data_IF_382556378221
#
_entry.id   IF_382556378221
#
_cell.length_a   1.000
_cell.length_b   1.000
_cell.length_c   1.000
_cell.angle_alpha   90.00
_cell.angle_beta   90.00
_cell.angle_gamma   90.00
#
_symmetry.space_group_name_H-M   'P 1'
#
loop_
_entity.id
_entity.type
_entity.pdbx_description
1 polymer ?
#
# COMPACT_ATOMS: atom_id res chain seq x y z
N UNK A 1 59.69 -38.46 -80.20
CA UNK A 1 60.24 -37.17 -79.94
C UNK A 1 60.38 -36.75 -78.63
N UNK A 2 61.16 -37.00 -77.78
CA UNK A 2 61.47 -36.27 -76.50
C UNK A 2 60.45 -36.01 -75.41
N UNK A 3 60.65 -36.72 -73.81
CA UNK A 3 61.58 -36.86 -73.38
C UNK A 3 61.14 -37.04 -72.17
N UNK A 4 61.15 -38.33 -70.73
CA UNK A 4 61.34 -37.76 -69.60
C UNK A 4 60.45 -36.99 -68.59
N UNK A 5 59.91 -37.98 -67.29
CA UNK A 5 61.13 -38.27 -66.29
C UNK A 5 59.95 -39.09 -65.39
N UNK A 6 60.32 -40.48 -65.24
CA UNK A 6 60.06 -40.96 -63.90
C UNK A 6 59.76 -40.32 -62.19
N UNK A 7 59.30 -40.83 -61.77
CA UNK A 7 59.50 -41.10 -60.11
C UNK A 7 58.23 -41.67 -59.49
N UNK A 8 58.19 -42.94 -59.17
CA UNK A 8 56.86 -43.73 -58.44
C UNK A 8 57.18 -43.66 -56.67
N UNK A 9 55.76 -43.18 -55.85
CA UNK A 9 56.09 -43.77 -54.56
C UNK A 9 54.67 -44.29 -53.91
N UNK A 10 54.78 -45.60 -53.64
CA UNK A 10 53.59 -46.17 -52.57
C UNK A 10 53.51 -45.42 -51.29
N UNK A 11 52.43 -45.20 -50.73
CA UNK A 11 52.39 -44.57 -49.35
C UNK A 11 51.32 -45.23 -48.86
N UNK A 12 51.26 -46.10 -47.82
CA UNK A 12 49.93 -46.57 -47.04
C UNK A 12 49.73 -45.55 -45.63
N UNK A 13 48.08 -45.76 -46.18
CA UNK A 13 47.49 -44.61 -45.02
C UNK A 13 46.87 -45.36 -43.95
N UNK A 14 48.19 -45.43 -42.87
CA UNK A 14 47.54 -45.22 -41.35
C UNK A 14 46.41 -45.04 -40.71
N UNK A 15 45.25 -45.77 -40.57
CA UNK A 15 44.02 -44.73 -39.76
C UNK A 15 44.31 -44.75 -38.44
N UNK A 16 44.92 -43.37 -38.20
CA UNK A 16 44.86 -43.06 -36.55
C UNK A 16 43.71 -42.94 -35.76
N UNK A 17 43.05 -44.05 -34.93
CA UNK A 17 42.13 -43.39 -33.95
C UNK A 17 42.33 -42.55 -32.57
N UNK A 18 42.05 -41.44 -32.62
CA UNK A 18 41.80 -40.50 -31.68
C UNK A 18 40.74 -40.87 -30.61
N UNK A 19 41.15 -41.22 -29.03
CA UNK A 19 40.46 -41.42 -28.34
C UNK A 19 39.37 -39.92 -27.68
N UNK A 20 38.23 -40.11 -27.97
CA UNK A 20 37.47 -39.14 -27.10
C UNK A 20 37.35 -39.13 -26.37
N UNK A 21 37.97 -37.76 -25.46
CA UNK A 21 38.28 -37.28 -23.57
C UNK A 21 36.90 -36.80 -23.45
N UNK A 22 35.72 -37.50 -23.36
CA UNK A 22 34.64 -36.65 -23.09
C UNK A 22 34.74 -35.82 -21.50
N UNK A 23 35.69 -34.53 -21.44
CA UNK A 23 35.07 -33.43 -20.17
C UNK A 23 33.36 -33.18 -19.86
N UNK A 24 33.21 -34.35 -19.20
CA UNK A 24 31.81 -33.53 -18.14
C UNK A 24 32.13 -31.76 -17.96
N UNK A 25 31.04 -30.98 -19.15
CA UNK A 25 31.29 -29.38 -18.79
C UNK A 25 30.38 -29.72 -17.63
N UNK A 26 30.96 -29.12 -16.54
CA UNK A 26 29.98 -28.57 -15.56
C UNK A 26 29.44 -27.74 -15.68
N UNK A 27 27.72 -28.09 -15.38
CA UNK A 27 26.70 -26.96 -15.37
C UNK A 27 27.72 -25.79 -14.68
N UNK A 28 27.83 -24.52 -15.39
CA UNK A 28 28.17 -23.40 -14.74
C UNK A 28 26.42 -22.46 -14.07
N UNK A 29 26.84 -23.05 -12.61
CA UNK A 29 26.04 -22.51 -12.12
C UNK A 29 25.38 -21.16 -12.47
N UNK A 30 24.17 -21.05 -12.97
CA UNK A 30 23.94 -19.56 -13.19
C UNK A 30 24.05 -18.68 -12.20
N UNK A 31 24.82 -17.43 -12.54
CA UNK A 31 25.50 -16.26 -11.06
C UNK A 31 23.95 -16.05 -11.15
N UNK A 32 23.42 -15.90 -9.90
CA UNK A 32 22.53 -15.73 -8.85
C UNK A 32 22.97 -13.86 -8.90
N UNK A 33 21.23 -13.72 -9.26
CA UNK A 33 21.56 -11.90 -9.89
C UNK A 33 21.55 -11.50 -8.54
N UNK A 34 22.34 -10.20 -9.10
CA UNK A 34 22.58 -9.61 -7.51
C UNK A 34 21.47 -8.38 -7.21
N UNK A 35 20.62 -8.77 -6.24
CA UNK A 35 19.58 -8.43 -5.28
C UNK A 35 18.42 -9.01 -6.02
N UNK A 36 17.34 -8.24 -5.02
CA UNK A 36 16.04 -8.98 -5.71
C UNK A 36 15.38 -8.57 -7.22
N UNK A 37 15.00 -10.04 -7.67
CA UNK A 37 14.45 -9.70 -8.94
C UNK A 37 13.10 -10.12 -9.39
N UNK A 38 12.17 -9.40 -9.25
CA UNK A 38 11.26 -10.04 -9.03
C UNK A 38 10.40 -10.08 -10.57
N UNK A 39 9.70 -11.15 -11.07
CA UNK A 39 8.26 -11.47 -12.08
C UNK A 39 6.93 -11.18 -11.82
N UNK A 40 6.16 -10.63 -11.82
CA UNK A 40 5.09 -10.29 -12.08
C UNK A 40 4.23 -11.96 -12.08
N UNK A 41 2.92 -12.96 -10.82
CA UNK A 41 2.50 -13.27 -11.35
C UNK A 41 1.01 -12.90 -11.76
N UNK A 42 0.42 -11.98 -11.23
CA UNK A 42 -0.98 -11.00 -11.58
C UNK A 42 -1.12 -9.59 -10.93
N UNK A 43 -1.17 -9.07 -11.77
CA UNK A 43 -1.36 -7.12 -11.40
C UNK A 43 -3.12 -6.81 -12.26
N UNK A 44 -3.39 -5.77 -11.53
CA UNK A 44 -4.57 -5.52 -11.92
C UNK A 44 -4.38 -4.35 -12.13
N UNK A 45 -4.99 -3.67 -13.04
CA UNK A 45 -5.42 -1.71 -13.96
C UNK A 45 -5.50 -0.90 -12.39
N UNK A 46 -4.29 -0.41 -12.43
CA UNK A 46 -4.21 1.10 -11.50
C UNK A 46 -4.25 2.48 -12.24
N UNK A 47 -4.45 3.56 -11.85
CA UNK A 47 -3.76 5.05 -12.30
C UNK A 47 -2.68 5.34 -12.07
N UNK A 48 -1.64 5.86 -12.05
CA UNK A 48 -0.58 6.56 -12.32
C UNK A 48 0.01 6.96 -10.63
N UNK A 49 1.11 6.68 -10.15
CA UNK A 49 1.87 6.80 -8.81
C UNK A 49 1.07 8.86 -8.74
N UNK A 50 1.08 9.01 -7.39
CA UNK A 50 0.42 10.48 -6.56
C UNK A 50 1.37 10.32 -6.04
N UNK A 51 1.62 11.81 -5.70
CA UNK A 51 2.41 12.12 -4.28
C UNK A 51 1.66 13.26 -3.23
N UNK A 52 1.66 12.60 -1.72
CA UNK A 52 1.07 13.52 -0.80
C UNK A 52 1.64 14.00 -0.31
N UNK A 53 3.39 14.07 -0.60
CA UNK A 53 4.51 15.02 -0.17
C UNK A 53 4.42 14.97 0.99
N UNK A 54 4.89 16.22 1.81
CA UNK A 54 4.64 17.12 3.20
C UNK A 54 3.22 17.17 3.83
N UNK A 55 2.19 16.23 3.61
CA UNK A 55 1.10 15.64 4.31
C UNK A 55 0.89 14.68 4.54
N UNK A 56 -0.02 14.34 5.71
CA UNK A 56 -0.42 12.75 6.16
C UNK A 56 -1.70 12.44 5.78
N UNK A 57 -2.18 12.86 4.51
CA UNK A 57 -2.91 12.34 4.23
C UNK A 57 -2.66 11.00 3.02
N UNK A 58 -2.03 9.76 3.30
CA UNK A 58 -1.86 8.66 2.94
C UNK A 58 -3.24 8.24 2.84
N UNK A 59 -3.86 7.99 3.68
CA UNK A 59 -5.45 7.48 3.95
C UNK A 59 -6.23 8.04 2.97
N UNK A 60 -6.30 9.08 2.20
CA UNK A 60 -6.78 9.84 0.93
C UNK A 60 -6.27 9.00 -0.20
N UNK A 61 -5.21 9.11 -0.22
CA UNK A 61 -4.42 9.05 -1.56
C UNK A 61 -4.49 7.46 -1.78
N UNK A 62 -4.40 6.84 -0.89
CA UNK A 62 -4.29 5.28 -1.12
C UNK A 62 -5.98 4.59 -1.89
N UNK A 63 -6.82 4.96 -0.48
CA UNK A 63 -8.18 4.35 -0.87
C UNK A 63 -8.72 5.05 -1.84
N UNK A 64 -8.24 6.14 -2.31
CA UNK A 64 -8.86 6.87 -3.36
C UNK A 64 -8.50 6.33 -5.22
N UNK A 65 -7.03 5.93 -5.15
CA UNK A 65 -6.22 5.07 -5.92
C UNK A 65 -6.91 3.60 -5.81
N UNK A 66 -7.44 3.22 -4.38
CA UNK A 66 -7.88 1.93 -4.77
C UNK A 66 -9.27 2.06 -5.84
N UNK A 67 -10.24 3.13 -5.18
CA UNK A 67 -11.54 3.65 -5.69
C UNK A 67 -11.29 3.31 -7.33
N UNK A 68 -10.48 4.21 -7.42
CA UNK A 68 -9.66 4.50 -9.34
C UNK A 68 -9.90 2.93 -9.89
N UNK A 69 -9.13 2.18 -8.92
CA UNK A 69 -8.89 0.85 -9.55
C UNK A 69 -10.45 0.00 -9.81
N UNK A 70 -11.36 0.28 -8.95
CA UNK A 70 -12.89 0.15 -9.12
C UNK A 70 -13.55 0.40 -9.62
N UNK A 71 -13.20 1.64 -10.45
CA UNK A 71 -13.80 2.07 -11.86
C UNK A 71 -13.75 1.86 -12.61
N UNK A 72 -12.07 1.21 -12.94
CA UNK A 72 -12.16 0.97 -13.93
C UNK A 72 -12.26 -0.44 -14.19
N UNK A 73 -12.53 -1.30 -12.99
CA UNK A 73 -12.75 -2.48 -13.02
C UNK A 73 -13.67 -2.44 -13.42
N UNK A 74 -14.97 -1.81 -13.17
CA UNK A 74 -16.55 -1.92 -13.49
C UNK A 74 -16.57 -1.25 -15.27
N UNK A 75 -15.58 -0.68 -15.39
CA UNK A 75 -15.37 0.64 -16.71
C UNK A 75 -16.16 1.52 -16.93
N UNK A 76 -16.19 1.91 -15.95
CA UNK A 76 -16.83 3.41 -15.54
C UNK A 76 -15.99 4.46 -16.29
N UNK A 77 -14.61 4.16 -16.18
CA UNK A 77 -13.77 4.89 -16.46
C UNK A 77 -12.25 4.15 -16.82
N UNK A 78 -11.81 5.20 -17.49
CA UNK A 78 -10.07 4.12 -17.62
C UNK A 78 -8.82 4.82 -17.00
N UNK A 79 -7.33 4.55 -17.65
CA UNK A 79 -7.13 4.51 -16.45
C UNK A 79 -6.23 6.06 -15.87
N UNK A 80 -7.37 7.19 -16.88
CA UNK A 80 -6.71 8.64 -16.90
C UNK A 80 -7.50 9.41 -15.83
N UNK A 81 -8.51 8.65 -15.34
CA UNK A 81 -8.87 9.02 -13.99
C UNK A 81 -8.30 9.09 -12.77
N UNK A 82 -8.56 10.74 -12.59
CA UNK A 82 -7.57 11.40 -11.38
C UNK A 82 -9.16 12.01 -10.25
N UNK A 83 -8.67 11.84 -9.27
CA UNK A 83 -10.03 12.31 -8.17
C UNK A 83 -9.39 12.62 -7.43
N UNK A 84 -9.82 14.16 -6.58
CA UNK A 84 -9.44 14.91 -5.68
C UNK A 84 -9.45 14.55 -4.46
N UNK A 85 -8.22 14.12 -3.84
CA UNK A 85 -7.87 14.01 -2.29
C UNK A 85 -8.47 14.89 -1.79
N UNK A 86 -7.72 16.31 -2.04
CA UNK A 86 -8.35 17.54 -1.18
C UNK A 86 -10.02 17.48 -0.98
N UNK A 87 -10.49 16.86 -1.95
CA UNK A 87 -12.13 16.70 -1.60
C UNK A 87 -12.61 15.90 -0.15
N UNK A 88 -11.63 15.15 -0.40
CA UNK A 88 -12.23 13.79 0.91
C UNK A 88 -11.66 14.54 2.10
N UNK A 89 -10.11 15.46 2.32
CA UNK A 89 -9.65 15.30 3.16
C UNK A 89 -10.05 16.77 3.54
N UNK A 90 -10.55 18.02 2.90
CA UNK A 90 -11.35 18.78 3.34
C UNK A 90 -12.48 18.41 3.99
N UNK A 91 -13.64 17.34 3.50
CA UNK A 91 -14.62 17.26 4.64
C UNK A 91 -14.70 16.18 5.68
N UNK A 92 -13.68 15.60 5.26
CA UNK A 92 -13.21 14.80 6.88
C UNK A 92 -12.56 15.43 7.76
N UNK A 93 -11.99 16.07 7.21
CA UNK A 93 -11.31 17.26 8.26
C UNK A 93 -12.48 18.38 9.11
N UNK A 94 -13.63 18.60 8.36
CA UNK A 94 -14.71 19.07 9.04
C UNK A 94 -15.34 18.17 9.85
N UNK A 95 -15.68 17.22 9.70
CA UNK A 95 -16.52 16.48 9.91
C UNK A 95 -15.53 16.01 11.48
N UNK A 96 -14.22 15.75 11.07
CA UNK A 96 -13.33 15.24 12.42
C UNK A 96 -13.56 16.63 13.85
N UNK A 97 -13.10 17.70 12.97
CA UNK A 97 -13.29 19.02 14.00
C UNK A 97 -14.94 18.87 14.51
N UNK A 98 -16.22 18.62 13.96
CA UNK A 98 -17.26 18.53 14.76
C UNK A 98 -17.00 17.82 15.67
N UNK A 99 -16.41 16.41 15.31
CA UNK A 99 -16.90 15.10 16.62
C UNK A 99 -15.66 15.91 17.63
N UNK A 100 -14.42 16.54 17.08
CA UNK A 100 -13.63 16.31 18.45
C UNK A 100 -14.01 17.79 19.36
N UNK A 101 -14.85 18.59 18.61
CA UNK A 101 -15.59 19.28 19.49
C UNK A 101 -16.86 19.26 20.38
N UNK A 102 -17.87 18.45 19.82
CA UNK A 102 -18.62 17.00 20.66
C UNK A 102 -17.52 16.50 21.53
N UNK A 103 -16.90 16.21 21.63
CA UNK A 103 -16.27 15.06 22.58
C UNK A 103 -15.48 16.20 23.62
N UNK A 104 -15.70 17.16 23.70
CA UNK A 104 -15.23 18.54 24.64
C UNK A 104 -13.34 18.31 24.46
N UNK A 105 -12.48 17.81 23.05
CA UNK A 105 -10.99 17.72 22.73
C UNK A 105 -11.12 16.81 23.21
N UNK A 106 -11.17 15.29 23.20
CA UNK A 106 -11.05 14.01 23.87
C UNK A 106 -11.34 13.01 22.72
N UNK A 107 -10.92 13.56 21.45
CA UNK A 107 -10.29 13.14 20.20
C UNK A 107 -9.49 13.22 19.86
N UNK A 108 -8.69 12.28 19.24
CA UNK A 108 -7.68 12.46 18.03
C UNK A 108 -7.68 13.73 17.51
N UNK A 109 -7.53 14.76 16.94
CA UNK A 109 -7.72 15.79 15.77
C UNK A 109 -5.85 16.38 15.35
N UNK A 110 -5.77 15.02 14.29
CA UNK A 110 -4.38 15.40 13.51
C UNK A 110 -5.09 15.51 11.98
N UNK A 111 -3.86 14.92 11.22
CA UNK A 111 -3.70 15.37 9.94
C UNK A 111 -4.53 13.50 9.03
N UNK A 112 -4.12 12.60 10.20
CA UNK A 112 -4.07 11.53 9.50
C UNK A 112 -5.79 10.86 9.76
N UNK A 113 -6.35 9.81 9.28
CA UNK A 113 -8.01 9.31 9.29
C UNK A 113 -7.32 8.02 8.58
N UNK A 114 -8.49 6.67 8.36
CA UNK A 114 -8.84 5.31 8.48
C UNK A 114 -9.08 5.70 6.56
N UNK A 115 -9.25 4.65 6.42
CA UNK A 115 -10.35 4.68 4.70
C UNK A 115 -11.46 3.87 4.50
N UNK A 116 -12.07 4.25 5.74
CA UNK A 116 -13.64 4.53 6.02
C UNK A 116 -14.32 5.79 5.51
N UNK A 117 -12.98 7.07 6.49
CA UNK A 117 -13.43 8.33 6.10
C UNK A 117 -13.72 8.89 4.63
N UNK A 118 -12.91 7.87 3.76
CA UNK A 118 -13.15 7.92 2.12
C UNK A 118 -14.44 7.79 1.84
N UNK A 119 -14.93 6.75 2.26
CA UNK A 119 -16.25 5.81 1.93
C UNK A 119 -17.30 6.81 2.55
N UNK A 120 -16.89 7.05 3.85
CA UNK A 120 -18.33 7.82 4.52
C UNK A 120 -18.39 9.39 3.71
N UNK A 121 -17.49 9.90 3.27
CA UNK A 121 -17.55 11.12 2.86
C UNK A 121 -17.80 10.87 1.47
N UNK A 122 -17.30 10.18 0.44
CA UNK A 122 -18.20 9.53 -0.76
C UNK A 122 -19.59 9.25 -1.02
N UNK A 123 -19.80 8.58 -0.06
CA UNK A 123 -21.29 8.11 0.42
C UNK A 123 -22.15 9.69 0.78
N UNK A 124 -21.76 10.60 2.06
CA UNK A 124 -22.19 12.21 2.48
C UNK A 124 -22.31 12.90 1.38
N UNK A 125 -20.71 13.16 0.91
CA UNK A 125 -20.51 14.26 0.01
C UNK A 125 -20.49 14.17 -1.46
N UNK A 126 -20.08 12.50 -2.33
CA UNK A 126 -19.53 12.65 -3.57
C UNK A 126 -18.11 12.81 -3.83
N UNK A 127 -18.06 13.10 -4.76
CA UNK A 127 -16.18 12.84 -5.27
C UNK A 127 -16.34 14.05 -6.65
N UNK A 128 -15.32 14.65 -6.87
CA UNK A 128 -15.03 15.39 -8.11
C UNK A 128 -13.13 15.30 -8.60
N UNK A 129 -13.30 15.60 -9.68
CA UNK A 129 -12.13 15.33 -10.12
C UNK A 129 -11.68 15.87 -9.61
N UNK A 130 -9.44 15.61 -9.60
CA UNK A 130 -8.51 16.63 -9.37
C UNK A 130 -8.54 17.86 -9.83
N UNK A 131 -9.05 18.19 -11.29
CA UNK A 131 -8.76 19.24 -11.99
C UNK A 131 -9.67 20.21 -11.42
N UNK A 132 -10.75 20.12 -10.50
CA UNK A 132 -11.84 21.02 -10.22
C UNK A 132 -11.59 21.28 -8.58
N UNK A 133 -10.74 20.22 -8.30
CA UNK A 133 -10.24 20.77 -6.59
C UNK A 133 -8.96 20.05 -6.35
N UNK A 134 -7.91 20.81 -6.20
CA UNK A 134 -6.66 20.20 -6.35
C UNK A 134 -6.09 20.11 -4.68
N UNK A 135 -6.52 21.21 -4.46
CA UNK A 135 -6.04 21.65 -2.32
C UNK A 135 -4.41 22.38 -2.44
N UNK A 136 -4.21 23.02 -3.50
CA UNK A 136 -2.71 23.87 -3.45
C UNK A 136 -2.85 25.26 -3.56
N UNK A 137 -4.30 25.74 -2.70
CA UNK A 137 -4.36 27.47 -2.53
C UNK A 137 -3.61 28.33 -1.79
N UNK A 138 -2.16 27.40 -1.66
CA UNK A 138 -1.24 28.56 -0.63
C UNK A 138 0.07 28.85 -1.09
N UNK A 139 -0.02 28.58 -2.30
CA UNK A 139 1.52 29.16 -3.26
C UNK A 139 2.73 28.19 -3.37
N UNK A 140 2.48 27.09 -3.49
CA UNK A 140 3.11 25.42 -3.81
C UNK A 140 2.59 24.79 -4.66
N UNK A 141 3.44 24.43 -5.41
CA UNK A 141 3.10 23.07 -6.24
C UNK A 141 2.85 21.68 -5.42
N UNK A 142 2.63 21.70 -4.77
CA UNK A 142 2.87 20.35 -3.74
C UNK A 142 2.37 20.01 -2.62
N UNK A 143 1.76 19.06 -2.04
CA UNK A 143 1.08 19.75 -0.83
C UNK A 143 2.34 19.79 0.16
N UNK A 144 2.09 20.85 1.09
CA UNK A 144 2.50 21.10 2.63
C UNK A 144 2.27 21.47 3.22
N UNK A 145 1.55 20.67 4.04
CA UNK A 145 0.08 20.93 5.48
C UNK A 145 0.93 21.25 6.88
N UNK A 146 1.54 21.11 7.06
CA UNK A 146 2.21 21.50 8.61
C UNK A 146 2.39 22.52 9.00
N UNK A 147 1.91 23.82 8.31
CA UNK A 147 1.11 25.31 8.44
C UNK A 147 -0.76 25.17 8.71
N UNK A 148 -0.96 24.12 7.83
CA UNK A 148 -2.36 24.15 7.62
C UNK A 148 -3.03 23.37 9.22
N UNK A 149 -2.45 22.50 9.16
CA UNK A 149 -3.19 21.13 10.04
C UNK A 149 -2.34 21.88 11.34
N UNK A 150 -1.48 22.87 11.88
CA UNK A 150 -1.37 23.57 12.84
C UNK A 150 -2.02 24.88 13.07
N UNK A 151 -2.72 25.26 12.40
CA UNK A 151 -3.45 26.53 12.30
C UNK A 151 -4.96 25.91 12.64
N UNK A 152 -5.75 24.79 11.96
CA UNK A 152 -6.75 24.13 12.21
C UNK A 152 -7.19 23.61 13.62
N UNK A 153 -5.90 22.88 13.86
CA UNK A 153 -5.34 21.74 15.57
C UNK A 153 -5.86 23.23 16.26
N UNK A 154 -5.00 24.86 16.41
CA UNK A 154 -5.52 25.64 17.35
C UNK A 154 -6.50 26.38 17.21
N UNK A 155 -7.45 26.11 15.80
CA UNK A 155 -9.01 26.77 16.04
C UNK A 155 -9.97 25.92 17.06
N UNK A 156 -9.78 24.47 16.47
CA UNK A 156 -10.94 23.86 17.10
C UNK A 156 -10.60 23.47 18.45
N UNK A 157 -9.62 24.07 18.71
CA UNK A 157 -9.13 23.94 20.25
C UNK A 157 -9.34 25.43 21.43
N UNK A 158 -9.22 26.22 20.28
CA UNK A 158 -10.03 27.46 21.09
C UNK A 158 -11.47 27.25 21.13
N UNK A 159 -12.32 26.65 20.02
CA UNK A 159 -13.29 26.48 19.84
C UNK A 159 -13.95 25.74 21.43
N UNK A 160 -13.17 24.38 21.53
CA UNK A 160 -13.49 23.65 22.54
C UNK A 160 -13.14 23.92 24.09
N UNK A 161 -12.49 24.97 24.04
CA UNK A 161 -12.54 26.10 25.39
C UNK A 161 -13.35 26.66 25.60
N UNK A 162 -14.47 27.02 24.84
CA UNK A 162 -15.61 27.66 24.74
C UNK A 162 -15.99 28.74 25.52
N UNK A 163 -15.22 30.06 25.57
CA UNK A 163 -14.69 30.82 26.73
C UNK A 163 -16.11 31.62 26.86
N UNK A 164 -17.13 31.95 25.95
CA UNK A 164 -18.55 32.09 26.03
C UNK A 164 -19.92 31.38 26.82
N UNK A 165 -19.00 30.45 26.92
CA UNK A 165 -20.30 29.14 27.96
C UNK A 165 -21.56 29.25 26.39
N UNK A 166 -21.03 29.37 25.73
CA UNK A 166 -21.90 28.74 24.52
C UNK A 166 -21.37 28.94 23.22
N UNK A 167 -20.83 27.71 22.10
CA UNK A 167 -20.39 28.11 20.29
C UNK A 167 -21.20 28.99 19.73
N UNK A 168 -20.53 29.82 18.81
CA UNK A 168 -21.09 30.85 18.65
C UNK A 168 -21.33 29.96 17.12
N UNK A 169 -22.53 30.49 16.24
CA UNK A 169 -23.01 29.89 14.81
C UNK A 169 -22.03 29.91 13.72
N UNK A 170 -20.90 30.50 13.88
CA UNK A 170 -19.88 31.00 13.07
C UNK A 170 -18.41 30.07 13.38
N UNK A 171 -18.51 29.30 14.11
CA UNK A 171 -17.41 28.86 14.30
C UNK A 171 -16.68 27.39 13.36
N UNK A 172 -18.31 26.66 12.61
CA UNK A 172 -17.75 25.83 11.51
C UNK A 172 -17.86 26.67 10.56
N UNK A 173 -18.24 27.83 10.33
CA UNK A 173 -18.25 28.46 9.00
C UNK A 173 -16.80 29.10 9.11
N UNK A 174 -16.30 29.02 10.16
CA UNK A 174 -14.63 29.78 10.32
C UNK A 174 -14.19 28.55 10.01
N UNK A 175 -14.03 27.61 10.42
CA UNK A 175 -13.12 26.26 10.45
C UNK A 175 -12.98 25.67 8.20
N UNK A 176 -14.03 25.92 7.96
CA UNK A 176 -14.44 25.96 6.80
C UNK A 176 -13.70 26.91 5.80
N UNK A 177 -13.84 28.12 6.61
CA UNK A 177 -13.28 29.08 5.69
C UNK A 177 -12.00 29.16 5.65
N UNK A 178 -10.97 28.62 6.63
CA UNK A 178 -9.78 28.02 6.73
C UNK A 178 -9.69 27.03 5.95
N UNK A 179 -9.94 25.93 6.06
CA UNK A 179 -9.88 25.24 4.75
C UNK A 179 -10.37 25.40 3.45
N UNK A 180 -10.99 26.22 2.92
CA UNK A 180 -11.07 26.72 1.43
C UNK A 180 -9.91 27.57 1.59
N UNK A 181 -9.14 28.55 2.14
CA UNK A 181 -7.76 29.08 1.88
C UNK A 181 -6.79 28.50 1.41
N UNK A 182 -6.65 27.37 2.30
CA UNK A 182 -5.82 26.17 2.24
C UNK A 182 -5.63 25.19 0.90
N UNK A 183 -7.18 24.48 0.37
CA UNK A 183 -7.53 23.32 -0.16
C UNK A 183 -8.25 23.81 -0.92
N UNK A 184 -8.85 25.02 -1.17
CA UNK A 184 -9.82 25.93 -2.16
C UNK A 184 -11.28 25.19 -1.83
N UNK A 185 -12.86 25.81 -1.76
CA UNK A 185 -13.88 26.07 -2.03
C UNK A 185 -14.35 24.89 -2.55
N UNK A 186 -15.05 24.00 -1.47
CA UNK A 186 -15.95 22.55 -2.00
C UNK A 186 -17.00 23.28 -3.05
N UNK A 187 -16.71 22.77 -4.39
CA UNK A 187 -17.44 22.89 -5.41
C UNK A 187 -18.62 22.72 -5.73
N UNK A 188 -19.53 23.85 -5.94
CA UNK A 188 -21.36 22.99 -5.52
C UNK A 188 -21.55 22.38 -7.16
N UNK A 189 -20.68 23.06 -8.13
CA UNK A 189 -20.99 22.61 -9.18
C UNK A 189 -20.05 22.42 -10.62
N UNK A 190 -19.63 21.68 -10.88
CA UNK A 190 -18.71 21.54 -12.48
C UNK A 190 -19.07 21.32 -13.39
N UNK A 191 -17.90 20.95 -14.58
CA UNK A 191 -18.11 20.76 -16.11
C UNK A 191 -16.83 19.60 -16.17
N UNK A 192 -17.39 18.17 -16.74
CA UNK A 192 -16.77 17.07 -17.13
C UNK A 192 -17.40 16.89 -18.31
N UNK A 193 -16.25 16.71 -19.23
CA UNK A 193 -16.40 16.22 -21.26
C UNK A 193 -17.68 17.36 -21.03
N UNK A 194 -17.87 18.40 -21.38
CA UNK A 194 -19.08 19.38 -21.19
C UNK A 194 -20.42 18.80 -20.80
N UNK A 195 -20.29 18.08 -19.93
CA UNK A 195 -21.79 17.53 -18.71
C UNK A 195 -21.57 18.59 -17.17
N UNK A 196 -22.14 19.14 -17.33
CA UNK A 196 -22.58 19.83 -15.58
C UNK A 196 -22.78 18.50 -14.63
N UNK A 197 -21.92 18.37 -13.54
CA UNK A 197 -22.58 17.89 -12.42
C UNK A 197 -21.39 18.94 -11.10
N UNK A 198 -22.73 17.88 -10.29
CA UNK A 198 -22.88 17.93 -8.78
C UNK A 198 -21.62 16.74 -8.09
N UNK A 199 -20.63 17.23 -6.85
CA UNK A 199 -20.11 16.16 -6.41
C UNK A 199 -20.58 14.88 -6.33
N UNK A 200 -22.14 14.82 -5.83
CA UNK A 200 -23.10 13.63 -6.07
C UNK A 200 -22.79 13.11 -7.15
N UNK A 201 -23.85 14.04 -8.21
CA UNK A 201 -24.13 13.18 -9.63
C UNK A 201 -22.79 12.35 -9.75
N UNK A 202 -21.61 13.54 -9.84
CA UNK A 202 -19.97 12.92 -10.38
C UNK A 202 -19.71 11.59 -10.13
N UNK A 203 -20.15 11.51 -8.33
CA UNK A 203 -19.89 10.19 -7.37
C UNK A 203 -20.59 9.31 -7.91
N UNK A 204 -21.95 8.93 -8.28
CA UNK A 204 -22.74 8.38 -8.77
C UNK A 204 -22.82 7.75 -10.56
N UNK A 205 -21.91 8.82 -11.37
CA UNK A 205 -21.43 8.52 -12.65
C UNK A 205 -20.43 7.21 -12.63
N UNK A 206 -19.45 7.41 -11.35
CA UNK A 206 -18.53 6.58 -11.75
C UNK A 206 -18.86 5.20 -10.67
N UNK A 207 -20.29 4.78 -11.11
CA UNK A 207 -20.71 3.72 -10.64
C UNK A 207 -20.22 2.54 -8.69
N UNK A 208 -19.70 3.54 -8.32
CA UNK A 208 -19.46 2.96 -6.82
C UNK A 208 -20.56 3.43 -5.98
N UNK A 209 -20.89 2.02 -5.21
CA UNK A 209 -21.71 1.61 -4.42
C UNK A 209 -21.06 1.89 -2.81
N UNK A 210 -21.21 2.65 -1.77
CA UNK A 210 -20.11 3.13 -0.60
C UNK A 210 -20.53 1.91 0.00
N UNK A 211 -21.45 0.86 -0.07
CA UNK A 211 -22.09 -0.30 0.69
C UNK A 211 -21.36 -1.56 0.44
N UNK A 212 -20.54 -1.74 -0.71
CA UNK A 212 -19.90 -2.01 -1.32
C UNK A 212 -18.44 -2.58 -0.87
N UNK A 213 -18.07 -1.85 -0.03
CA UNK A 213 -16.68 -1.53 0.69
C UNK A 213 -16.73 -1.65 2.13
N UNK A 214 -16.11 -2.84 2.56
CA UNK A 214 -15.72 -2.87 3.92
C UNK A 214 -14.15 -3.32 4.53
N UNK A 215 -13.85 -2.39 5.81
CA UNK A 215 -12.84 -3.18 6.27
C UNK A 215 -12.83 -4.45 6.88
N UNK A 216 -11.33 -5.08 6.97
CA UNK A 216 -11.13 -6.12 7.52
C UNK A 216 -9.75 -5.88 8.12
N UNK A 217 -9.69 -6.98 9.01
CA UNK A 217 -8.81 -7.10 10.39
C UNK A 217 -8.51 -8.13 10.78
N UNK A 218 -7.39 -8.05 11.97
CA UNK A 218 -7.58 -9.41 12.61
C UNK A 218 -6.24 -9.29 13.57
N UNK A 219 -7.35 -9.90 15.07
CA UNK A 219 -6.38 -9.35 16.16
C UNK A 219 -7.30 -10.47 17.00
N UNK A 220 -6.85 -10.73 18.03
CA UNK A 220 -7.21 -11.59 18.87
C UNK A 220 -8.16 -10.90 20.51
N UNK A 221 -8.23 -9.39 20.93
CA UNK A 221 -8.65 -8.93 21.80
C UNK A 221 -10.24 -9.11 21.65
N UNK A 222 -10.42 -9.32 20.19
CA UNK A 222 -11.69 -9.52 20.07
C UNK A 222 -12.27 -10.43 19.16
N UNK A 223 -13.48 -11.45 19.76
CA UNK A 223 -14.00 -12.70 18.73
C UNK A 223 -13.67 -12.15 17.20
N UNK A 224 -13.14 -13.43 17.07
CA UNK A 224 -13.45 -13.84 15.20
C UNK A 224 -14.82 -13.51 14.68
N UNK A 225 -15.18 -13.50 13.85
CA UNK A 225 -16.25 -13.00 13.19
C UNK A 225 -17.17 -12.45 13.21
N UNK A 226 -16.99 -11.15 14.31
CA UNK A 226 -17.33 -10.30 14.79
C UNK A 226 -17.07 -8.88 14.05
N UNK A 227 -17.61 -7.53 14.23
CA UNK A 227 -17.61 -6.30 14.04
C UNK A 227 -16.97 -5.90 15.32
N UNK A 228 -15.80 -4.95 15.17
CA UNK A 228 -15.46 -3.57 16.61
C UNK A 228 -14.34 -2.88 15.37
N UNK A 229 -14.39 -1.59 16.50
CA UNK A 229 -13.57 -0.68 15.70
C UNK A 229 -12.19 -0.63 16.42
N UNK A 230 -11.23 -1.08 15.30
CA UNK A 230 -9.80 -0.83 15.90
C UNK A 230 -9.28 0.04 16.88
N UNK A 231 -8.71 0.10 17.67
CA UNK A 231 -8.53 0.94 18.47
C UNK A 231 -6.99 1.85 18.19
N UNK A 232 -7.09 2.90 17.16
CA UNK A 232 -5.69 3.42 17.25
C UNK A 232 -6.48 4.90 16.86
N UNK A 233 -5.73 6.24 16.76
CA UNK A 233 -6.36 7.75 17.03
C UNK A 233 -7.17 7.77 15.73
N UNK A 234 -6.43 7.45 14.60
CA UNK A 234 -6.81 7.91 13.28
C UNK A 234 -8.14 7.42 12.53
N UNK A 235 -8.63 6.51 13.29
CA UNK A 235 -10.03 5.68 13.46
C UNK A 235 -11.17 6.82 14.35
N UNK A 236 -10.64 8.25 14.24
CA UNK A 236 -11.84 9.12 15.17
C UNK A 236 -13.31 8.87 14.94
N UNK A 237 -13.38 8.01 13.33
CA UNK A 237 -15.68 8.10 13.15
C UNK A 237 -15.76 6.60 13.91
N UNK A 238 -14.81 5.99 14.50
CA UNK A 238 -14.97 4.37 15.00
C UNK A 238 -15.86 3.74 13.91
N UNK A 239 -14.95 3.71 13.08
CA UNK A 239 -15.53 2.55 11.84
C UNK A 239 -15.46 1.10 12.10
N UNK A 240 -16.42 0.40 12.11
CA UNK A 240 -16.49 -1.19 12.21
C UNK A 240 -15.24 -1.59 11.28
N UNK A 241 -14.56 -2.76 11.46
CA UNK A 241 -13.67 -3.58 11.16
C UNK A 241 -14.42 -4.88 11.24
N UNK A 242 -14.59 -5.94 10.05
CA UNK A 242 -14.54 -7.57 10.32
C UNK A 242 -13.22 -8.06 10.83
N UNK A 243 -13.63 -9.19 11.86
CA UNK A 243 -12.70 -9.77 12.45
C UNK A 243 -11.84 -10.91 11.78
N UNK A 244 -11.00 -11.43 11.47
CA UNK A 244 -10.53 -12.67 10.84
C UNK A 244 -9.54 -13.77 11.42
N UNK A 245 -9.48 -14.45 11.41
CA UNK A 245 -8.11 -15.27 12.01
C UNK A 245 -7.04 -14.64 10.64
N UNK A 246 -5.78 -14.55 11.35
CA UNK A 246 -4.88 -13.93 10.30
C UNK A 246 -4.26 -15.11 8.67
N UNK A 247 -4.59 -16.24 8.62
CA UNK A 247 -5.08 -17.11 7.48
C UNK A 247 -6.01 -16.69 7.03
N UNK A 248 -7.05 -16.51 7.21
CA UNK A 248 -8.31 -15.93 6.69
C UNK A 248 -8.12 -14.79 5.77
N UNK A 249 -7.30 -13.75 6.36
CA UNK A 249 -7.00 -12.46 6.31
C UNK A 249 -6.75 -12.81 5.03
N UNK A 250 -5.12 -13.35 5.12
CA UNK A 250 -4.00 -13.53 3.88
C UNK A 250 -5.04 -13.93 2.83
N UNK A 251 -6.10 -14.89 2.72
CA UNK A 251 -6.75 -16.02 1.82
C UNK A 251 -7.77 -15.27 1.42
N UNK A 252 -7.98 -14.08 1.92
CA UNK A 252 -8.75 -12.95 0.98
C UNK A 252 -7.82 -11.93 0.31
N UNK A 253 -6.81 -12.06 0.82
CA UNK A 253 -5.87 -10.51 -0.12
C UNK A 253 -5.79 -11.38 -1.02
N UNK A 254 -5.42 -12.88 -0.89
CA UNK A 254 -4.55 -13.33 -2.48
C UNK A 254 -5.96 -13.59 -3.45
N UNK A 255 -6.97 -14.20 -2.83
CA UNK A 255 -8.34 -14.49 -3.87
C UNK A 255 -8.54 -13.35 -4.49
N UNK A 256 -8.41 -11.98 -3.59
CA UNK A 256 -9.05 -10.55 -4.20
C UNK A 256 -8.48 -10.57 -5.69
N UNK A 257 -6.77 -10.44 -5.68
CA UNK A 257 -6.05 -10.11 -6.54
C UNK A 257 -6.33 -11.10 -7.75
N UNK A 258 -6.52 -12.54 -7.32
CA UNK A 258 -6.81 -13.61 -8.31
C UNK A 258 -8.18 -13.45 -9.07
N UNK A 259 -8.86 -13.02 -8.29
CA UNK A 259 -10.35 -12.39 -8.95
C UNK A 259 -10.05 -11.03 -9.78
N UNK A 260 -9.09 -10.52 -9.95
CA UNK A 260 -9.09 -9.04 -10.83
C UNK A 260 -9.62 -8.19 -9.77
N UNK A 261 -9.50 -8.06 -8.21
CA UNK A 261 -9.83 -6.79 -7.55
C UNK A 261 -8.52 -6.16 -6.73
N UNK A 262 -8.71 -5.38 -6.44
CA UNK A 262 -7.42 -4.61 -5.36
C UNK A 262 -7.59 -4.19 -4.09
N UNK A 263 -7.41 -3.60 -3.28
CA UNK A 263 -7.47 -3.34 -1.46
C UNK A 263 -6.58 -2.39 -1.26
N UNK A 264 -7.03 -1.42 -0.55
CA UNK A 264 -6.36 -0.24 0.09
C UNK A 264 -5.95 -1.50 1.53
N UNK A 265 -4.85 -0.66 1.92
CA UNK A 265 -3.78 -1.71 2.78
C UNK A 265 -2.99 -0.86 3.78
N UNK A 266 -3.50 -0.52 5.00
CA UNK A 266 -2.86 0.19 5.88
C UNK A 266 -1.99 -0.75 6.90
N UNK A 267 -0.89 -0.81 7.19
CA UNK A 267 0.25 -1.32 7.41
C UNK A 267 1.05 -0.17 8.78
N UNK A 268 1.64 -0.65 9.05
CA UNK A 268 2.85 -0.38 9.82
C UNK A 268 4.29 0.18 9.12
N UNK A 269 4.63 0.88 8.67
CA UNK A 269 5.81 0.98 8.14
C UNK A 269 7.19 1.78 8.53
N UNK A 270 6.99 2.12 10.30
CA UNK A 270 8.06 2.51 10.91
C UNK A 270 9.35 1.26 11.06
N UNK A 271 9.47 -0.09 10.50
CA UNK A 271 10.23 -1.65 10.43
C UNK A 271 11.53 -1.12 9.40
N UNK A 272 12.44 -1.21 9.90
CA UNK A 272 13.28 -1.67 9.30
C UNK A 272 13.27 -2.09 8.07
N UNK A 273 12.58 -3.32 8.10
CA UNK A 273 11.87 -4.23 6.81
C UNK A 273 11.66 -3.19 5.72
N UNK A 274 11.17 -2.24 5.96
CA UNK A 274 10.15 -1.21 5.24
C UNK A 274 11.82 -0.03 4.53
N UNK A 275 12.02 -0.66 3.24
CA UNK A 275 12.99 0.29 2.79
C UNK A 275 12.70 0.97 1.69
N UNK A 276 13.65 1.96 1.52
CA UNK A 276 13.73 3.31 0.71
C UNK A 276 13.81 2.87 -0.85
N UNK A 277 14.17 1.51 -0.92
CA UNK A 277 14.61 0.74 -2.28
C UNK A 277 13.13 -0.13 -3.05
N UNK A 278 11.72 0.32 -2.06
CA UNK A 278 10.66 -0.44 -2.21
C UNK A 278 10.45 -1.91 -2.02
N UNK A 279 11.01 -2.23 -0.83
CA UNK A 279 11.06 -3.82 -0.41
C UNK A 279 10.65 -3.72 1.16
N UNK A 280 9.55 -4.23 1.86
CA UNK A 280 8.85 -4.57 2.58
C UNK A 280 8.91 -6.10 3.15
N UNK A 281 10.15 -6.25 4.23
CA UNK A 281 11.16 -7.81 4.62
C UNK A 281 10.31 -7.82 5.74
N UNK A 282 10.56 -9.02 6.75
CA UNK A 282 10.46 -9.27 8.17
C UNK A 282 11.89 -10.46 8.15
N UNK A 283 13.51 -10.60 7.82
CA UNK A 283 14.61 -11.52 7.80
C UNK A 283 14.30 -11.91 9.39
N UNK A 284 14.56 -12.95 9.94
CA UNK A 284 14.67 -14.06 10.31
C UNK A 284 16.61 -14.05 10.44
N UNK A 285 16.83 -13.09 11.44
CA UNK A 285 17.99 -12.84 11.85
C UNK A 285 18.96 -14.11 12.29
N UNK A 286 18.47 -14.72 13.25
CA UNK A 286 19.26 -16.20 13.21
C UNK A 286 19.39 -16.85 12.53
N UNK A 287 18.01 -17.79 11.75
CA UNK A 287 18.32 -18.47 10.84
C UNK A 287 18.96 -18.02 9.58
N UNK A 288 19.31 -16.98 9.21
CA UNK A 288 20.05 -16.33 8.20
C UNK A 288 21.65 -16.04 8.86
N UNK A 289 21.82 -16.49 10.05
CA UNK A 289 23.43 -16.40 10.53
C UNK A 289 23.89 -17.82 10.06
N UNK A 290 22.69 -18.77 10.63
CA UNK A 290 22.97 -20.03 10.32
C UNK A 290 22.93 -20.47 9.11
N UNK A 291 22.39 -20.22 8.12
CA UNK A 291 22.62 -20.56 6.81
C UNK A 291 23.98 -20.70 6.45
N UNK A 292 24.78 -22.02 5.54
CA UNK A 292 25.85 -22.23 4.91
C UNK A 292 26.38 -21.85 3.66
N UNK A 293 27.34 -21.29 3.89
CA UNK A 293 28.19 -20.64 2.30
C UNK A 293 28.36 -19.71 2.78
N UNK A 294 27.39 -18.42 3.77
CA UNK A 294 27.75 -16.62 4.07
C UNK A 294 28.03 -16.68 5.24
N UNK A 295 28.52 -17.83 6.23
CA UNK A 295 28.66 -18.02 7.09
C UNK A 295 30.03 -16.96 7.20
N UNK A 296 30.92 -16.97 6.05
CA UNK A 296 32.38 -16.18 6.32
C UNK A 296 31.86 -14.52 5.99
N UNK A 297 31.02 -14.24 5.54
CA UNK A 297 30.21 -13.15 5.29
C UNK A 297 29.93 -12.52 6.40
N UNK A 298 29.77 -13.10 7.80
CA UNK A 298 29.05 -12.72 9.31
C UNK A 298 30.34 -12.53 9.56
N UNK A 299 31.05 -13.20 9.40
CA UNK A 299 32.80 -13.19 10.52
C UNK A 299 33.12 -11.79 10.75
N UNK A 300 33.27 -11.85 11.83
CA UNK A 300 34.05 -9.87 12.27
C UNK A 300 33.07 -9.15 11.96
N UNK A 301 31.78 -8.96 11.56
CA UNK A 301 31.06 -8.33 11.42
C UNK A 301 30.32 -7.63 13.01
N UNK A 302 29.73 -6.26 13.42
CA UNK A 302 28.77 -5.92 14.74
C UNK A 302 27.77 -6.37 13.90
N UNK A 303 27.21 -6.73 15.01
CA UNK A 303 25.55 -6.96 15.00
C UNK A 303 25.02 -6.05 14.40
N UNK A 304 25.06 -4.81 14.72
CA UNK A 304 24.82 -3.52 13.95
C UNK A 304 25.03 -3.90 12.35
N UNK A 305 25.85 -3.94 11.74
CA UNK A 305 26.38 -4.00 11.09
C UNK A 305 25.36 -5.27 9.76
N UNK A 306 25.42 -6.64 11.11
CA UNK A 306 24.74 -7.66 9.98
C UNK A 306 23.53 -7.56 10.33
N UNK A 307 22.52 -6.32 11.03
CA UNK A 307 21.30 -6.48 11.10
C UNK A 307 21.23 -5.22 9.63
N UNK A 308 22.13 -4.31 9.19
CA UNK A 308 21.89 -3.14 8.30
C UNK A 308 22.21 -4.22 6.72
N UNK A 309 22.68 -5.05 6.81
CA UNK A 309 23.15 -6.08 5.80
C UNK A 309 22.06 -6.59 5.19
N UNK A 310 21.17 -7.44 6.54
CA UNK A 310 19.95 -8.11 6.53
C UNK A 310 18.77 -7.25 5.98
N UNK A 311 18.99 -6.17 6.19
CA UNK A 311 17.49 -5.00 5.31
C UNK A 311 17.98 -4.50 4.39
N UNK A 312 19.54 -4.17 3.97
CA UNK A 312 19.82 -3.71 2.91
C UNK A 312 20.18 -4.92 1.76
N UNK A 313 19.73 -5.82 1.61
CA UNK A 313 20.34 -7.41 1.08
C UNK A 313 20.72 -7.53 -0.61
N UNK A 314 21.41 -7.69 -0.81
CA UNK A 314 21.69 -7.70 -2.39
C UNK A 314 21.19 -9.39 -2.64
N UNK A 315 20.55 -9.99 -2.11
CA UNK A 315 19.59 -11.05 -2.37
C UNK A 315 18.33 -11.52 -1.44
N UNK A 316 17.46 -12.56 -1.38
CA UNK A 316 16.72 -12.98 -0.75
C UNK A 316 16.63 -13.39 0.41
N UNK A 317 16.71 -13.51 1.87
CA UNK A 317 16.81 -14.67 2.86
C UNK A 317 15.58 -14.87 3.69
N UNK A 318 15.78 -15.98 4.45
CA UNK A 318 14.79 -16.40 5.46
C UNK A 318 14.31 -15.25 6.09
N UNK A 319 12.76 -15.25 5.99
CA UNK A 319 11.76 -14.38 6.77
C UNK A 319 11.30 -15.47 7.95
N UNK A 320 10.95 -14.21 8.93
CA UNK A 320 10.51 -14.95 10.00
C UNK A 320 9.16 -15.99 9.97
N UNK A 321 8.42 -17.00 10.71
CA UNK A 321 7.12 -17.28 10.72
C UNK A 321 6.75 -16.34 11.51
N UNK A 322 5.24 -16.04 10.96
CA UNK A 322 4.46 -15.12 12.18
C UNK A 322 3.26 -16.00 12.61
N UNK A 323 2.86 -16.11 13.40
CA UNK A 323 1.64 -16.83 14.18
C UNK A 323 0.44 -15.23 14.60
N UNK A 324 -0.66 -15.81 15.21
CA UNK A 324 -1.29 -14.51 15.16
C UNK A 324 -0.97 -14.25 16.92
N UNK A 325 -0.39 -14.97 17.63
CA UNK A 325 -0.45 -14.70 18.69
C UNK A 325 0.99 -13.23 18.74
N UNK A 326 2.18 -13.44 17.50
CA UNK A 326 2.91 -12.61 17.72
C UNK A 326 2.75 -11.06 17.17
N UNK A 327 1.67 -11.44 16.07
CA UNK A 327 1.15 -10.72 15.47
C UNK A 327 0.25 -9.28 16.56
N UNK A 328 -0.71 -10.26 17.45
CA UNK A 328 -1.08 -9.82 18.63
C UNK A 328 -0.39 -8.98 19.57
N UNK A 329 0.69 -9.86 19.77
CA UNK A 329 1.63 -8.87 21.21
C UNK A 329 2.29 -7.44 20.42
N UNK A 330 2.61 -7.54 19.04
CA UNK A 330 3.27 -6.38 18.75
C UNK A 330 1.95 -4.79 18.44
N UNK A 331 0.51 -5.32 18.09
CA UNK A 331 -0.22 -4.46 18.54
C UNK A 331 -0.68 -4.06 19.84
N UNK A 332 -0.61 -4.67 21.25
CA UNK A 332 -0.85 -4.64 22.46
C UNK A 332 0.13 -3.59 22.89
N UNK A 333 1.56 -3.99 22.63
CA UNK A 333 3.06 -3.15 22.84
C UNK A 333 3.41 -2.03 21.89
N UNK A 334 2.49 -1.81 20.84
CA UNK A 334 2.47 -0.73 20.62
C UNK A 334 3.91 -0.61 19.49
N UNK A 335 4.41 -1.61 18.94
CA UNK A 335 5.41 -2.12 17.77
C UNK A 335 4.90 -2.12 16.78
N UNK A 336 3.32 -2.43 16.76
CA UNK A 336 2.73 -2.16 15.63
C UNK A 336 1.44 -1.31 15.63
N UNK A 337 1.48 -0.23 14.62
CA UNK A 337 0.86 1.28 15.17
C UNK A 337 0.22 1.41 14.07
N UNK A 338 -0.81 2.48 13.59
CA UNK A 338 -1.67 2.83 12.43
C UNK A 338 -0.59 3.81 11.61
N UNK A 339 0.06 3.37 11.03
CA UNK A 339 1.15 3.91 10.47
C UNK A 339 0.75 5.04 9.21
N UNK A 340 0.66 3.96 7.94
CA UNK A 340 0.24 4.23 6.28
C UNK A 340 -0.40 3.44 5.58
N UNK A 341 -1.35 4.57 4.84
CA UNK A 341 -2.27 3.90 3.49
C UNK A 341 -1.72 3.65 2.52
N UNK A 342 -2.07 2.46 1.75
CA UNK A 342 -1.27 1.97 0.27
C UNK A 342 -2.28 1.28 -0.14
N UNK A 343 -2.01 0.90 -1.44
CA UNK A 343 -2.77 0.17 -2.06
C UNK A 343 -2.30 -0.82 -2.72
N UNK A 344 -2.14 -2.10 -2.76
CA UNK A 344 -2.36 -3.70 -3.04
C UNK A 344 -3.11 -4.18 -3.99
N UNK A 345 -2.17 -4.44 -5.49
CA UNK A 345 -2.80 -4.47 -6.83
C UNK A 345 -2.60 -5.71 -7.70
N UNK A 346 -1.13 -6.03 -7.15
CA UNK A 346 -0.75 -7.42 -7.44
C UNK A 346 0.21 -8.47 -6.55
N UNK A 347 0.73 -9.55 -7.17
CA UNK A 347 1.23 -10.68 -6.46
C UNK A 347 2.46 -10.62 -7.53
N UNK A 348 3.59 -10.60 -7.32
CA UNK A 348 4.87 -11.32 -7.77
C UNK A 348 5.13 -12.15 -7.07
N UNK A 349 6.97 -12.66 -7.55
CA UNK A 349 7.30 -13.85 -6.85
C UNK A 349 9.21 -13.50 -7.52
N UNK A 350 10.21 -13.41 -5.81
CA UNK A 350 11.36 -13.54 -6.34
C UNK A 350 11.86 -14.03 -6.88
N UNK A 351 13.07 -14.49 -7.34
CA UNK A 351 13.82 -15.20 -7.67
C UNK A 351 13.96 -17.18 -7.02
N UNK A 352 14.05 -16.67 -6.02
CA UNK A 352 13.79 -18.11 -5.00
C UNK A 352 12.37 -18.55 -5.17
N UNK A 353 11.09 -17.58 -5.95
CA UNK A 353 9.80 -18.36 -5.78
C UNK A 353 9.15 -17.95 -4.34
N UNK A 354 9.45 -17.05 -3.96
CA UNK A 354 8.78 -16.34 -2.78
C UNK A 354 7.84 -14.90 -2.74
N UNK A 355 6.41 -15.37 -2.11
CA UNK A 355 5.62 -14.48 -2.76
C UNK A 355 6.13 -12.43 -2.09
N UNK A 356 5.46 -12.22 -2.89
CA UNK A 356 5.37 -10.45 -2.43
C UNK A 356 4.34 -10.00 -2.86
N UNK A 357 3.64 -9.03 -2.38
CA UNK A 357 2.68 -8.04 -2.94
C UNK A 357 2.92 -6.96 -3.84
N UNK A 358 2.71 -6.48 -4.55
CA UNK A 358 3.01 -5.19 -5.30
C UNK A 358 2.12 -4.24 -4.99
N UNK A 359 2.69 -2.85 -4.35
CA UNK A 359 2.42 -1.81 -3.87
C UNK A 359 2.34 -0.91 -4.18
N UNK A 360 1.57 -0.30 -4.88
CA UNK A 360 1.33 1.34 -4.63
C UNK A 360 1.37 2.49 -3.78
N UNK A 361 2.19 2.96 -4.14
CA UNK A 361 2.31 3.77 -2.78
C UNK A 361 2.58 5.29 -3.17
N UNK A 362 2.26 6.44 -2.24
CA UNK A 362 1.62 7.97 -2.52
C UNK A 362 3.10 9.06 -2.16
N UNK A 363 3.99 8.21 -2.14
CA UNK A 363 5.66 9.30 -2.35
C UNK A 363 5.69 9.52 -3.63
N UNK A 364 5.47 9.46 -5.02
CA UNK A 364 5.89 10.05 -6.18
C UNK A 364 6.40 9.24 -6.62
N UNK A 365 7.12 8.68 -7.84
CA UNK A 365 7.96 7.76 -8.37
C UNK A 365 9.27 7.73 -7.81
N UNK A 366 9.70 7.54 -6.74
CA UNK A 366 10.79 7.31 -6.19
C UNK A 366 11.63 5.91 -5.46
N UNK A 367 12.78 5.89 -5.75
CA UNK A 367 13.24 4.34 -5.30
C UNK A 367 13.15 3.71 -6.36
N UNK A 368 13.83 2.65 -6.42
CA UNK A 368 14.18 1.47 -7.61
C UNK A 368 13.43 1.22 -8.34
N UNK A 369 11.62 1.02 -7.52
CA UNK A 369 11.14 0.77 -8.46
C UNK A 369 9.87 1.99 -8.93
N UNK A 370 9.86 3.00 -9.21
CA UNK A 370 9.24 3.84 -9.59
C UNK A 370 8.02 4.30 -8.69
N UNK A 371 7.89 4.29 -7.41
CA UNK A 371 6.93 4.71 -6.79
C UNK A 371 6.01 3.20 -6.17
N UNK A 372 6.41 1.89 -6.78
CA UNK A 372 5.93 0.41 -6.45
C UNK A 372 7.15 -0.17 -5.25
N UNK A 373 6.34 -0.48 -4.06
CA UNK A 373 6.86 -1.88 -2.95
C UNK A 373 6.40 -2.99 -3.15
N UNK A 374 7.02 -3.65 -3.25
CA UNK A 374 6.93 -5.06 -2.86
C UNK A 374 7.52 -5.82 -1.05
N UNK A 375 5.88 -5.85 -0.99
CA UNK A 375 5.56 -6.13 0.36
C UNK A 375 5.65 -7.60 0.49
N UNK A 376 6.85 -8.71 0.93
CA UNK A 376 6.40 -10.04 1.08
C UNK A 376 5.41 -10.57 2.54
N UNK A 377 4.67 -11.70 2.00
CA UNK A 377 3.49 -12.19 2.53
C UNK A 377 3.72 -11.67 4.13
N UNK A 378 4.93 -12.38 4.65
CA UNK A 378 5.72 -12.28 6.37
C UNK A 378 5.20 -10.80 6.51
N UNK A 379 5.54 -9.59 5.80
CA UNK A 379 5.58 -8.49 6.13
C UNK A 379 4.22 -8.00 6.31
N UNK A 380 3.07 -8.49 5.43
CA UNK A 380 1.47 -8.16 5.43
C UNK A 380 1.01 -9.01 6.34
N UNK A 381 1.30 -9.92 6.44
CA UNK A 381 0.39 -11.03 7.80
C UNK A 381 1.40 -10.01 8.90
N UNK A 382 2.20 -9.54 9.30
CA UNK A 382 2.67 -8.95 10.58
C UNK A 382 2.05 -7.58 11.06
N UNK A 383 2.34 -6.74 9.82
CA UNK A 383 1.96 -5.61 10.31
C UNK A 383 1.24 -5.09 9.48
N UNK A 384 0.27 -5.37 8.73
CA UNK A 384 -1.59 -5.14 8.32
C UNK A 384 -2.05 -4.59 9.31
N UNK A 385 -2.57 -3.62 9.42
CA UNK A 385 -3.77 -3.01 10.50
C UNK A 385 -5.09 -3.21 10.13
N UNK A 386 -5.24 -2.49 8.87
CA UNK A 386 -6.62 -3.31 7.99
C UNK A 386 -6.47 -3.25 6.91
N UNK A 387 -7.27 -3.48 6.09
CA UNK A 387 -7.56 -3.57 4.88
C UNK A 387 -9.02 -2.92 4.36
N UNK A 388 -9.21 -2.25 3.08
CA UNK A 388 -10.20 -1.74 2.75
C UNK A 388 -10.57 -2.53 1.06
N UNK A 389 -11.86 -3.29 1.14
CA UNK A 389 -12.00 -4.13 -0.12
C UNK A 389 -13.52 -4.21 -0.16
N UNK A 390 -13.79 -4.19 -1.76
CA UNK A 390 -15.12 -4.58 -2.22
C UNK A 390 -15.33 -6.06 -1.57
N UNK A 391 -16.49 -6.06 -0.59
CA UNK A 391 -16.90 -7.02 -0.38
C UNK A 391 -16.99 -8.79 -1.41
N UNK A 392 -17.47 -8.08 -2.61
CA UNK A 392 -17.41 -8.95 -3.64
C UNK A 392 -16.37 -9.89 -3.70
N UNK A 393 -15.00 -9.17 -4.01
CA UNK A 393 -14.08 -9.91 -3.77
C UNK A 393 -13.36 -11.09 -2.64
N UNK A 394 -14.39 -11.46 -2.02
CA UNK A 394 -14.30 -12.09 -0.49
C UNK A 394 -14.19 -13.74 -1.19
N UNK A 395 -13.51 -14.69 -0.98
CA UNK A 395 -14.26 -16.51 -0.55
C UNK A 395 -15.40 -16.30 -0.23
N UNK A 396 -16.40 -17.32 -0.92
CA UNK A 396 -17.96 -17.43 -0.75
C UNK A 396 -17.81 -18.08 1.18
N UNK A 397 -16.73 -19.00 1.41
CA UNK A 397 -16.82 -19.69 2.80
C UNK A 397 -16.64 -18.55 3.64
N UNK A 398 -15.37 -17.72 3.53
CA UNK A 398 -15.42 -16.62 4.58
C UNK A 398 -16.31 -15.32 4.20
N UNK A 399 -16.65 -15.29 3.08
CA UNK A 399 -18.31 -14.04 3.53
C UNK A 399 -19.39 -14.92 4.23
N UNK A 400 -19.55 -16.40 3.90
CA UNK A 400 -20.96 -16.81 4.86
C UNK A 400 -20.29 -16.62 6.25
N UNK A 401 -19.05 -16.74 6.73
CA UNK A 401 -18.73 -17.14 7.93
C UNK A 401 -19.29 -15.45 8.70
N UNK A 402 -18.66 -14.47 7.49
CA UNK A 402 -19.13 -13.18 8.58
C UNK A 402 -20.14 -12.54 8.10
N UNK A 403 -21.48 -13.36 7.67
CA UNK A 403 -22.64 -13.02 7.60
C UNK A 403 -22.77 -11.78 6.61
N UNK A 404 -21.78 -12.08 5.58
CA UNK A 404 -22.38 -10.95 4.56
C UNK A 404 -22.66 -11.50 3.29
N UNK A 405 -24.23 -10.64 3.01
CA UNK A 405 -25.28 -11.49 1.55
C UNK A 405 -24.28 -10.77 0.25
#
# INVERSE_FOLDING_TARGET
>A
MKFLKTIATFALAAAVIVPANAQKKGKKEAEKPEGYVFTVVKENPVTSIKNQSRSSTCWSFSAISFLESEIIKKGAADANIDLSEMFIVSNAYADKAEKFVRLDGNLNFGPGSDFGDVIDVWKTYGIVPESVMKGLNYGTTIHAHNEFDAVTRAYVDAVVKNPNNKLSTAWLNGFRGIEAAYLGEIPEKFVVDGKEYTPKSYAESLQIDPNDYISLTSFTHHPFYTQFAIEVPDNWRWTLSYNLPIDELIQVMDHAIEQGYTFAWGSDVSEKGFTRNGLCIVPDVEANERSGSDQDRWLGVSKEEKQAMLYNLNAPGKEKEITQEMRQAEYDNKLTTDDHGMHIYGIAKDQNGTKYYMVKNSWGPVGKYKGVWYASETFVRYKTMNILINKNALPKEIKAKLGIN
#
